data_IF_260711057206
#
_entry.id   IF_260711057206
#
_cell.length_a   1.000
_cell.length_b   1.000
_cell.length_c   1.000
_cell.angle_alpha   90.00
_cell.angle_beta   90.00
_cell.angle_gamma   90.00
#
_symmetry.space_group_name_H-M   'P 1'
#
loop_
_entity.id
_entity.type
_entity.pdbx_description
1 polymer ?
#
# COMPACT_ATOMS: atom_id res chain seq x y z
N UNK A 1 0.45 -16.30 9.96
CA UNK A 1 -0.66 -15.01 10.23
C UNK A 1 -0.93 -14.05 10.36
N UNK A 2 -0.97 -12.57 11.05
CA UNK A 2 -0.96 -11.67 11.32
C UNK A 2 -2.34 -10.50 11.31
N UNK A 3 -3.23 -10.44 12.20
CA UNK A 3 -4.17 -9.70 12.29
C UNK A 3 -3.97 -8.15 12.70
N UNK A 4 -4.27 -7.07 12.05
CA UNK A 4 -3.93 -5.62 12.74
C UNK A 4 -5.39 -5.01 12.64
N UNK A 5 -5.49 -4.08 13.27
CA UNK A 5 -6.55 -2.94 13.23
C UNK A 5 -6.33 -1.82 12.82
N UNK A 6 -6.67 -1.32 11.31
CA UNK A 6 -6.69 -0.16 10.25
C UNK A 6 -6.97 1.09 10.51
N UNK A 7 -8.41 0.85 11.20
CA UNK A 7 -9.32 2.34 11.99
C UNK A 7 -10.12 2.02 12.30
N UNK A 8 -10.81 3.09 13.04
CA UNK A 8 -11.31 2.96 14.35
C UNK A 8 -12.97 2.70 14.28
N UNK A 9 -12.93 2.59 12.36
CA UNK A 9 -14.44 1.92 12.20
C UNK A 9 -13.83 0.54 12.09
N UNK A 10 -13.41 -0.51 13.07
CA UNK A 10 -13.08 -1.55 12.71
C UNK A 10 -12.39 -2.54 11.42
N UNK A 11 -11.59 -1.54 10.76
CA UNK A 11 -11.15 -2.08 9.42
C UNK A 11 -10.14 -3.21 10.19
N UNK A 12 -10.00 -4.67 10.01
CA UNK A 12 -9.37 -5.47 9.89
C UNK A 12 -7.78 -5.78 8.43
N UNK A 13 -6.99 -5.85 8.74
CA UNK A 13 -5.61 -6.28 7.99
C UNK A 13 -5.59 -7.65 8.56
N UNK A 14 -5.10 -8.88 7.35
CA UNK A 14 -4.79 -9.69 7.65
C UNK A 14 -3.59 -10.07 6.64
N UNK A 15 -2.25 -10.38 7.42
CA UNK A 15 -1.16 -10.45 6.60
C UNK A 15 -0.92 -12.23 7.09
N UNK A 16 -0.50 -12.70 5.37
CA UNK A 16 -0.45 -14.34 4.98
C UNK A 16 1.07 -14.04 4.59
N UNK A 17 2.30 -14.25 5.28
CA UNK A 17 3.41 -13.95 4.78
C UNK A 17 4.23 -15.65 4.49
N UNK A 18 3.54 -16.69 5.00
CA UNK A 18 4.15 -17.91 4.80
C UNK A 18 3.22 -18.34 3.24
N UNK A 19 3.94 -19.24 2.53
CA UNK A 19 3.42 -20.09 1.61
C UNK A 19 1.98 -21.18 2.28
N UNK A 20 0.55 -20.78 1.87
CA UNK A 20 -0.12 -21.49 2.37
C UNK A 20 -0.30 -22.67 1.66
N UNK A 21 -0.42 -23.83 2.63
CA UNK A 21 -0.97 -25.17 1.83
C UNK A 21 -2.08 -24.90 0.79
N UNK A 22 -2.32 -26.26 0.15
CA UNK A 22 -2.87 -26.33 -1.09
C UNK A 22 -4.85 -26.55 -0.22
N UNK A 23 -4.70 -27.03 1.03
CA UNK A 23 -5.76 -27.20 1.83
C UNK A 23 -6.02 -26.14 3.07
N UNK A 24 -5.44 -25.18 3.31
CA UNK A 24 -5.68 -23.65 3.91
C UNK A 24 -6.26 -22.76 2.44
N UNK A 25 -5.58 -22.90 1.49
CA UNK A 25 -5.75 -21.74 0.10
C UNK A 25 -7.18 -22.37 -0.12
N UNK A 26 -7.38 -23.60 -0.28
CA UNK A 26 -9.14 -23.67 -0.73
C UNK A 26 -9.89 -23.64 0.58
N UNK A 27 -9.71 -23.83 1.71
CA UNK A 27 -10.35 -23.14 2.76
C UNK A 27 -11.04 -21.71 2.74
N UNK A 28 -9.80 -21.42 2.72
CA UNK A 28 -9.91 -19.73 2.38
C UNK A 28 -11.18 -19.30 1.37
N UNK A 29 -11.58 -19.98 0.50
CA UNK A 29 -12.11 -19.63 -0.78
C UNK A 29 -13.51 -18.95 -0.23
N UNK A 30 -14.19 -19.67 0.32
CA UNK A 30 -15.54 -18.88 1.04
C UNK A 30 -14.90 -17.56 1.22
N UNK A 31 -14.39 -17.22 2.20
CA UNK A 31 -13.71 -16.40 3.16
C UNK A 31 -13.82 -15.04 2.10
N UNK A 32 -12.87 -15.59 1.17
CA UNK A 32 -12.43 -14.53 0.08
C UNK A 32 -13.94 -14.59 -0.76
N UNK A 33 -14.73 -15.00 -0.65
CA UNK A 33 -16.13 -14.44 -1.67
C UNK A 33 -17.03 -13.94 -0.71
N UNK A 34 -16.95 -14.26 0.58
CA UNK A 34 -18.15 -12.98 1.63
C UNK A 34 -17.57 -12.43 2.46
N UNK A 35 -15.87 -11.72 1.94
CA UNK A 35 -14.96 -11.07 2.81
C UNK A 35 -16.00 -9.81 3.05
N UNK A 36 -16.04 -9.13 4.17
CA UNK A 36 -16.64 -7.89 4.66
C UNK A 36 -15.87 -6.75 3.79
N UNK A 37 -16.81 -5.61 3.54
CA UNK A 37 -15.70 -4.39 3.81
C UNK A 37 -15.02 -3.88 4.49
N UNK A 38 -15.08 -4.29 5.74
CA UNK A 38 -13.88 -3.68 7.36
C UNK A 38 -12.85 -5.18 6.95
N UNK A 39 -13.03 -6.13 6.62
CA UNK A 39 -11.89 -6.72 6.46
C UNK A 39 -10.76 -6.77 5.05
N UNK A 40 -9.34 -6.59 4.79
CA UNK A 40 -8.48 -6.45 4.03
C UNK A 40 -7.27 -8.07 4.16
N UNK A 41 -7.63 -8.65 3.21
CA UNK A 41 -6.42 -9.98 3.24
C UNK A 41 -5.56 -9.97 2.54
N UNK A 42 -4.01 -9.53 2.58
CA UNK A 42 -3.08 -9.45 2.07
C UNK A 42 -1.90 -10.79 2.08
N UNK A 43 -1.55 -11.29 1.13
CA UNK A 43 -0.76 -12.14 0.74
C UNK A 43 0.02 -11.66 -0.15
N UNK A 44 2.01 -12.51 0.64
CA UNK A 44 2.61 -12.21 0.63
C UNK A 44 3.12 -13.87 0.33
N UNK A 45 2.49 -14.31 -0.86
CA UNK A 45 3.12 -15.49 -1.58
C UNK A 45 3.46 -15.17 -2.79
N UNK A 46 4.30 -16.20 -3.62
CA UNK A 46 4.30 -16.21 -4.72
C UNK A 46 3.40 -17.45 -5.35
N UNK A 47 3.01 -18.39 -4.35
CA UNK A 47 2.72 -19.71 -4.96
C UNK A 47 0.88 -19.61 -4.55
N UNK A 48 -0.01 -19.12 -5.44
CA UNK A 48 -1.12 -18.63 -5.20
C UNK A 48 -2.25 -19.76 -5.80
N UNK A 49 -2.85 -20.54 -5.60
CA UNK A 49 -3.83 -21.48 -6.52
C UNK A 49 -4.50 -20.60 -7.45
N UNK A 50 -4.90 -20.42 -8.52
CA UNK A 50 -5.36 -19.68 -9.27
C UNK A 50 -7.24 -19.20 -8.85
N UNK A 51 -7.81 -20.16 -8.16
CA UNK A 51 -9.00 -19.70 -7.53
C UNK A 51 -8.92 -18.83 -6.60
N UNK A 52 -7.98 -18.67 -5.86
CA UNK A 52 -7.39 -17.68 -4.84
C UNK A 52 -7.40 -16.69 -6.03
N UNK A 53 -6.44 -16.16 -6.82
CA UNK A 53 -5.86 -15.23 -7.59
C UNK A 53 -6.88 -14.81 -8.23
N UNK A 54 -8.17 -15.35 -8.55
CA UNK A 54 -9.63 -14.74 -9.43
C UNK A 54 -10.50 -14.25 -7.70
N UNK A 55 -10.16 -13.88 -7.14
CA UNK A 55 -11.05 -13.64 -5.83
C UNK A 55 -9.92 -12.44 -5.32
N UNK A 56 -8.45 -12.08 -5.61
CA UNK A 56 -7.81 -11.69 -5.00
C UNK A 56 -7.93 -9.80 -6.02
N UNK A 57 -7.38 -8.65 -5.34
CA UNK A 57 -6.76 -7.89 -6.38
C UNK A 57 -5.42 -7.73 -6.65
N UNK A 58 -5.13 -8.38 -7.77
CA UNK A 58 -3.56 -9.19 -7.88
C UNK A 58 -2.47 -7.25 -7.92
N UNK A 59 -1.92 -7.48 -7.13
CA UNK A 59 -1.06 -6.11 -7.40
C UNK A 59 0.16 -6.82 -7.75
N UNK A 60 0.40 -6.84 -9.56
CA UNK A 60 1.59 -6.39 -10.10
C UNK A 60 2.81 -5.68 -9.52
N UNK A 61 3.86 -6.26 -8.35
CA UNK A 61 5.29 -5.19 -8.34
C UNK A 61 5.94 -5.06 -9.32
N UNK A 62 5.13 -5.56 -10.64
CA UNK A 62 6.35 -4.95 -11.91
C UNK A 62 7.48 -6.39 -11.75
N UNK A 63 7.62 -7.32 -13.11
CA UNK A 63 8.91 -7.72 -13.50
C UNK A 63 10.25 -7.22 -13.94
N UNK A 64 9.55 -5.87 -13.81
CA UNK A 64 11.44 -5.39 -13.89
C UNK A 64 11.95 -5.09 -12.61
N UNK A 65 13.26 -6.04 -12.44
CA UNK A 65 14.17 -5.56 -11.13
C UNK A 65 14.06 -3.76 -11.08
N UNK A 66 13.33 -3.08 -11.20
CA UNK A 66 13.37 -1.57 -10.78
C UNK A 66 13.41 -1.69 -9.52
N UNK A 67 14.83 -1.90 -8.70
CA UNK A 67 15.15 -1.76 -7.52
C UNK A 67 15.07 -0.17 -7.50
N UNK A 68 14.01 0.31 -6.41
CA UNK A 68 14.04 1.83 -6.45
C UNK A 68 15.33 2.29 -6.10
N UNK A 69 16.04 3.43 -6.21
CA UNK A 69 16.74 4.46 -5.53
C UNK A 69 16.38 4.23 -4.02
N UNK A 70 16.97 4.10 -3.05
CA UNK A 70 17.50 3.94 -2.00
C UNK A 70 16.98 5.73 -1.42
N UNK A 71 17.29 6.40 -2.22
CA UNK A 71 16.54 7.77 -1.11
C UNK A 71 15.43 7.80 -1.75
N UNK A 72 14.46 7.43 -2.71
CA UNK A 72 13.16 7.44 -2.66
C UNK A 72 12.17 6.60 -2.09
N UNK A 73 12.90 5.30 -1.28
CA UNK A 73 12.32 4.42 -0.61
C UNK A 73 12.24 5.69 0.83
N UNK A 74 13.73 6.03 0.96
CA UNK A 74 13.85 7.09 2.20
C UNK A 74 12.70 8.14 2.39
N UNK A 75 12.63 8.88 1.03
CA UNK A 75 11.39 9.91 1.52
C UNK A 75 10.19 9.02 1.34
N UNK A 76 9.44 7.97 1.00
CA UNK A 76 8.35 7.18 0.83
C UNK A 76 8.44 6.81 2.24
N UNK A 77 9.70 6.30 3.17
CA UNK A 77 9.10 5.53 4.80
C UNK A 77 9.49 7.32 5.74
N UNK A 78 9.83 7.90 5.16
CA UNK A 78 10.09 9.57 5.72
C UNK A 78 8.45 9.90 6.28
N UNK A 79 7.69 9.98 5.12
CA UNK A 79 6.70 10.30 5.00
C UNK A 79 5.98 9.33 6.02
N UNK A 80 5.61 8.09 5.45
CA UNK A 80 5.31 6.53 6.93
C UNK A 80 5.57 7.23 8.04
N UNK A 81 6.83 7.84 8.31
CA UNK A 81 7.32 7.91 9.90
C UNK A 81 6.31 9.19 10.21
N UNK A 82 5.97 9.96 9.40
CA UNK A 82 5.56 11.68 9.86
C UNK A 82 4.17 11.18 9.89
N UNK A 83 3.43 10.36 9.17
CA UNK A 83 1.93 9.91 9.33
C UNK A 83 1.52 9.23 10.79
N UNK A 84 0.56 9.69 11.44
CA UNK A 84 -0.25 9.81 12.63
C UNK A 84 0.56 10.52 13.99
N UNK A 85 1.59 11.33 13.59
CA UNK A 85 2.09 12.85 14.68
C UNK A 85 1.00 13.74 14.37
N UNK A 86 1.12 15.12 15.35
CA UNK A 86 -0.05 15.85 14.70
C UNK A 86 0.49 17.07 13.87
N UNK A 87 1.53 16.88 12.59
CA UNK A 87 2.26 16.91 11.52
C UNK A 87 1.63 16.98 10.36
N UNK A 88 0.60 16.20 9.99
CA UNK A 88 0.15 14.97 8.94
C UNK A 88 -0.01 15.86 7.50
N UNK A 89 -0.53 16.91 7.79
CA UNK A 89 -0.57 18.00 6.67
C UNK A 89 0.73 18.12 5.89
N UNK A 90 1.93 18.89 7.26
CA UNK A 90 3.02 19.28 6.71
C UNK A 90 4.44 17.92 6.21
N UNK A 91 3.41 16.81 6.62
CA UNK A 91 4.30 16.00 6.39
C UNK A 91 3.99 15.22 5.06
N UNK A 92 3.23 15.32 4.34
CA UNK A 92 2.32 15.53 2.82
C UNK A 92 2.55 16.54 1.98
N UNK A 93 2.73 17.85 2.44
CA UNK A 93 2.79 18.93 1.71
C UNK A 93 4.55 19.17 1.48
N UNK A 94 5.45 18.37 2.68
CA UNK A 94 7.00 18.67 2.50
C UNK A 94 7.13 17.25 1.38
N UNK A 95 6.61 16.21 1.66
CA UNK A 95 6.71 14.83 0.68
C UNK A 95 6.72 15.41 -0.68
N UNK A 96 5.35 15.59 -1.06
CA UNK A 96 5.02 16.10 -2.12
C UNK A 96 6.20 17.34 -3.21
N UNK A 97 6.26 18.51 -2.10
CA UNK A 97 7.59 19.18 -2.75
C UNK A 97 8.90 18.28 -3.30
N UNK A 98 9.23 17.82 -2.17
CA UNK A 98 10.78 16.73 -2.84
C UNK A 98 10.20 15.91 -3.92
N UNK A 99 8.87 14.93 -4.11
CA UNK A 99 8.72 14.19 -4.91
C UNK A 99 9.33 14.61 -6.37
N UNK A 100 8.02 15.77 -6.52
CA UNK A 100 7.67 16.15 -7.68
C UNK A 100 9.02 16.71 -8.51
N UNK A 101 9.81 17.09 -7.82
CA UNK A 101 11.23 17.93 -7.99
C UNK A 101 11.84 16.64 -9.54
N UNK A 102 11.46 15.69 -9.58
CA UNK A 102 11.96 14.23 -10.30
C UNK A 102 10.52 13.86 -11.28
N UNK A 103 9.32 14.04 -11.25
CA UNK A 103 8.10 13.83 -11.50
C UNK A 103 7.92 12.77 -12.30
N UNK A 104 8.19 11.76 -11.64
CA UNK A 104 8.12 10.47 -11.76
C UNK A 104 7.10 9.61 -10.82
N UNK A 105 5.69 9.27 -11.11
CA UNK A 105 4.83 8.42 -10.61
C UNK A 105 5.32 7.38 -10.51
N UNK A 106 5.06 6.95 -11.53
CA UNK A 106 5.48 5.60 -11.65
C UNK A 106 6.24 4.87 -9.83
N UNK A 107 7.67 5.45 -9.83
CA UNK A 107 8.76 5.30 -9.02
C UNK A 107 7.91 5.35 -7.72
N UNK A 108 6.65 6.24 -7.58
CA UNK A 108 6.05 6.18 -6.26
C UNK A 108 4.81 5.57 -5.89
N UNK A 109 4.70 4.61 -6.76
CA UNK A 109 3.83 3.56 -6.56
C UNK A 109 4.69 2.54 -6.03
N UNK A 110 5.72 2.04 -6.80
CA UNK A 110 6.81 1.41 -6.26
C UNK A 110 7.33 1.34 -5.37
N UNK A 111 8.10 2.61 -4.73
CA UNK A 111 8.67 2.93 -3.58
C UNK A 111 7.62 2.43 -2.47
N UNK A 112 6.11 3.07 -2.77
CA UNK A 112 5.23 2.64 -1.65
C UNK A 112 5.13 0.46 -1.70
N UNK A 113 5.04 0.52 -2.38
CA UNK A 113 5.15 -1.08 -2.39
C UNK A 113 6.69 -1.66 -1.28
N UNK A 114 7.61 -1.24 -1.80
CA UNK A 114 8.54 -1.53 -1.12
C UNK A 114 8.84 -1.31 0.24
N UNK A 115 8.27 0.02 1.07
CA UNK A 115 8.51 0.56 1.81
C UNK A 115 7.27 -0.57 2.65
N UNK A 116 6.02 -0.92 1.79
CA UNK A 116 5.04 -1.78 3.13
C UNK A 116 5.69 -3.43 3.15
N UNK A 117 6.32 -3.58 2.14
CA UNK A 117 7.26 -5.17 2.43
C UNK A 117 8.14 -4.82 3.29
N UNK A 118 8.88 -3.99 3.47
CA UNK A 118 9.73 -3.53 4.37
C UNK A 118 9.77 -3.30 5.59
N UNK A 119 8.36 -2.90 5.63
CA UNK A 119 7.34 -2.75 6.93
C UNK A 119 7.08 -3.97 7.57
N UNK A 120 6.47 -5.04 6.34
CA UNK A 120 6.09 -6.20 6.86
C UNK A 120 7.20 -7.06 7.50
N UNK A 121 8.58 -6.80 6.49
CA UNK A 121 9.80 -7.44 6.95
C UNK A 121 10.28 -7.29 8.57
N UNK A 122 9.76 -5.99 8.94
CA UNK A 122 10.29 -5.41 10.34
C UNK A 122 9.44 -5.53 11.34
N UNK A 123 8.28 -6.23 11.07
CA UNK A 123 6.97 -6.34 11.88
C UNK A 123 6.89 -5.17 12.48
N UNK A 124 6.59 -3.89 11.91
CA UNK A 124 6.84 -2.74 12.54
C UNK A 124 5.07 -2.47 11.89
N UNK A 125 3.92 -2.61 13.15
CA UNK A 125 3.05 -2.93 12.86
C UNK A 125 2.27 -1.33 12.25
N UNK A 126 2.70 -0.31 13.03
CA UNK A 126 2.22 0.87 12.84
C UNK A 126 2.71 1.54 11.41
N UNK A 127 3.89 0.86 11.24
CA UNK A 127 4.82 1.02 9.92
C UNK A 127 4.08 0.54 8.72
N UNK A 128 3.47 -0.30 9.09
CA UNK A 128 2.61 -1.48 8.41
C UNK A 128 1.43 -1.01 7.29
N UNK A 129 0.48 -0.61 8.83
CA UNK A 129 -0.59 0.29 8.76
C UNK A 129 -0.62 1.29 7.82
N UNK A 130 0.62 2.23 8.09
CA UNK A 130 0.78 3.67 7.44
C UNK A 130 1.30 3.32 5.93
N UNK A 131 1.64 2.28 5.49
CA UNK A 131 2.05 2.09 4.14
C UNK A 131 1.05 1.58 3.76
N UNK A 132 0.28 0.55 4.18
CA UNK A 132 -0.76 0.01 3.06
C UNK A 132 -1.94 1.16 2.82
N UNK A 133 -2.06 2.07 4.23
CA UNK A 133 -3.10 3.16 3.93
C UNK A 133 -2.61 4.14 2.57
N UNK A 134 -1.07 4.13 2.39
CA UNK A 134 -0.66 5.21 1.85
C UNK A 134 -0.78 4.49 0.43
N UNK A 135 -0.56 3.07 -0.04
CA UNK A 135 -0.89 2.41 -1.34
C UNK A 135 -1.79 2.35 -1.50
N UNK A 136 -2.45 1.78 -0.81
CA UNK A 136 -4.37 2.41 -0.95
C UNK A 136 -4.65 3.74 -1.47
N UNK A 137 -4.22 4.68 -0.98
CA UNK A 137 -4.53 6.26 -1.86
C UNK A 137 -3.82 6.50 -2.64
N UNK A 138 -2.33 5.76 -3.20
CA UNK A 138 -2.33 5.94 -4.42
C UNK A 138 -2.81 5.36 -5.45
N UNK A 139 -3.23 4.25 -5.98
CA UNK A 139 -3.75 3.11 -6.51
C UNK A 139 -4.18 3.73 -7.43
N UNK A 140 -5.60 4.62 -7.43
CA UNK A 140 -6.48 5.32 -8.30
C UNK A 140 -5.81 6.91 -8.90
N UNK A 141 -5.28 7.54 -7.87
CA UNK A 141 -4.81 8.94 -8.64
C UNK A 141 -3.81 8.68 -9.47
N UNK A 142 -3.28 7.54 -9.11
CA UNK A 142 -1.50 7.15 -10.15
C UNK A 142 -2.42 6.74 -11.33
N UNK A 143 -3.43 5.76 -11.34
CA UNK A 143 -3.53 5.46 -12.55
C UNK A 143 -4.90 6.11 -13.55
N UNK A 144 -5.11 7.06 -12.90
CA UNK A 144 -5.78 8.15 -13.45
C UNK A 144 -4.75 9.28 -14.12
N UNK A 145 -3.83 9.89 -13.20
CA UNK A 145 -2.78 10.58 -13.71
C UNK A 145 -1.98 10.19 -15.07
N UNK A 146 -1.91 8.67 -15.12
CA UNK A 146 -0.98 7.85 -16.27
C UNK A 146 -2.06 7.92 -17.42
N UNK A 147 -3.57 7.86 -17.55
CA UNK A 147 -4.34 7.89 -17.96
C UNK A 147 -5.18 8.89 -18.83
N UNK A 148 -4.78 10.37 -17.92
CA UNK A 148 -5.27 11.33 -17.84
C UNK A 148 -4.46 12.82 -17.89
N UNK A 149 -4.38 13.66 -18.68
CA UNK A 149 -3.46 14.93 -18.33
C UNK A 149 -4.12 15.62 -16.77
N UNK A 150 -3.87 14.60 -15.88
CA UNK A 150 -3.91 15.35 -14.74
C UNK A 150 -2.72 16.40 -13.93
N UNK A 151 -2.86 16.90 -12.91
CA UNK A 151 -1.71 17.67 -12.51
C UNK A 151 -1.23 16.54 -11.37
N UNK A 152 0.21 15.89 -11.92
CA UNK A 152 0.37 14.73 -10.86
C UNK A 152 0.38 15.49 -9.18
N UNK A 153 1.43 16.42 -8.56
CA UNK A 153 0.95 17.02 -7.83
C UNK A 153 -0.28 17.02 -6.93
N UNK A 154 -0.98 17.73 -7.76
CA UNK A 154 -2.51 18.07 -6.92
C UNK A 154 -3.13 17.05 -7.10
N UNK A 155 -2.84 15.76 -7.29
CA UNK A 155 -3.88 14.54 -7.63
C UNK A 155 -3.21 14.15 -6.25
N UNK A 156 -1.92 13.88 -6.03
CA UNK A 156 -1.43 12.76 -4.90
C UNK A 156 -2.31 13.61 -3.65
N UNK A 157 -1.32 15.34 -3.63
CA UNK A 157 -1.29 15.57 -2.13
C UNK A 157 -3.16 15.50 -2.00
N UNK A 158 -3.94 15.57 -2.77
CA UNK A 158 -5.35 15.57 -2.31
C UNK A 158 -5.95 14.26 -1.88
N UNK A 159 -5.49 13.47 -2.61
CA UNK A 159 -5.68 11.80 -2.06
C UNK A 159 -5.29 11.44 -0.76
N UNK A 160 -3.54 11.89 -0.66
CA UNK A 160 -2.98 11.93 0.82
C UNK A 160 -3.52 12.55 1.68
N UNK A 161 -3.99 13.78 1.77
CA UNK A 161 -4.94 14.81 2.68
C UNK A 161 -6.27 13.96 3.07
N UNK A 162 -6.81 13.52 1.81
CA UNK A 162 -8.06 12.52 2.54
C UNK A 162 -8.12 11.87 2.89
N UNK A 163 -7.19 10.81 2.38
CA UNK A 163 -6.92 9.15 3.45
C UNK A 163 -6.48 9.88 5.03
N UNK A 164 -5.34 10.84 5.50
CA UNK A 164 -4.61 10.30 6.31
C UNK A 164 -5.24 12.07 7.35
N UNK A 165 -5.77 13.03 6.56
CA UNK A 165 -6.08 14.37 7.80
C UNK A 165 -7.70 14.25 7.64
N UNK A 166 -8.24 13.83 6.86
CA UNK A 166 -9.62 13.60 7.45
C UNK A 166 -10.63 12.41 8.24
#
# INVERSE_FOLDING_TARGET
MLGLKIDDKQKRLFIIESEPTIEAQNALLKTLEELSKESCIVFYSPNLLPTVISRCRTVNLGARKIEPKKEQVDQVMSLIGGLGEKRELYSILLFSDKWFQNDNIEDLQICARFALLSSISSRDYQKIKFSYRLLRALILPCSLILSNNLNKRIAIEKALIEEFVS
#
